data_IF_431581101792
#
_entry.id   IF_431581101792
#
_cell.length_a   1.000
_cell.length_b   1.000
_cell.length_c   1.000
_cell.angle_alpha   90.00
_cell.angle_beta   90.00
_cell.angle_gamma   90.00
#
_symmetry.space_group_name_H-M   'P 1'
#
loop_
_entity.id
_entity.type
_entity.pdbx_description
1 polymer ?
#
# COMPACT_ATOMS: atom_id res chain seq x y z
N UNK A 1 18.06 3.28 -2.03
CA UNK A 1 16.74 2.81 -2.03
C UNK A 1 16.30 4.00 -3.35
N UNK A 2 15.65 3.74 -4.54
CA UNK A 2 14.75 4.63 -5.04
C UNK A 2 13.23 4.46 -5.04
N UNK A 3 12.85 5.86 -4.08
CA UNK A 3 11.29 5.96 -3.64
C UNK A 3 10.60 5.88 -4.90
N UNK A 4 10.79 6.00 -6.18
CA UNK A 4 10.87 5.78 -7.29
C UNK A 4 10.04 4.60 -7.68
N UNK A 5 10.61 3.67 -7.28
CA UNK A 5 10.48 1.72 -7.30
C UNK A 5 9.51 0.94 -6.81
N UNK A 6 8.80 2.24 -5.53
CA UNK A 6 8.19 1.71 -4.64
C UNK A 6 6.52 1.90 -4.75
N UNK A 7 5.66 1.35 -5.15
CA UNK A 7 4.08 1.29 -4.66
C UNK A 7 3.57 0.85 -3.66
N UNK A 8 2.92 1.86 -3.41
CA UNK A 8 1.93 1.12 -1.88
C UNK A 8 0.75 0.97 -2.32
N UNK A 9 0.18 -0.12 -2.04
CA UNK A 9 -1.16 -1.07 -2.46
C UNK A 9 -1.91 -1.41 -1.37
N UNK A 10 -3.28 -0.12 -1.37
CA UNK A 10 -4.07 -0.41 -0.57
C UNK A 10 -4.81 -1.54 -0.94
N UNK A 11 -5.37 -2.14 -0.05
CA UNK A 11 -6.08 -3.48 -0.01
C UNK A 11 -7.27 -3.52 0.58
N UNK A 12 -8.56 -3.62 -0.19
CA UNK A 12 -10.22 -3.12 0.24
C UNK A 12 -10.19 -2.68 1.46
N UNK A 13 -9.27 -1.34 1.94
CA UNK A 13 -9.48 -0.34 2.76
C UNK A 13 -10.96 0.10 2.97
N UNK A 14 -11.45 0.24 3.92
CA UNK A 14 -12.52 0.46 4.43
C UNK A 14 -12.68 1.79 4.52
N UNK A 15 -11.92 2.13 5.52
CA UNK A 15 -11.92 3.75 6.22
C UNK A 15 -11.17 4.22 5.45
N UNK A 16 -12.09 5.66 5.16
CA UNK A 16 -11.19 6.92 4.21
C UNK A 16 -10.42 7.56 5.44
N UNK A 17 -10.52 7.18 6.28
CA UNK A 17 -8.98 7.89 7.27
C UNK A 17 -8.02 7.19 6.84
N UNK A 18 -8.32 5.62 7.05
CA UNK A 18 -7.16 4.78 6.80
C UNK A 18 -6.19 5.57 5.46
N UNK A 19 -6.99 5.75 4.81
CA UNK A 19 -6.41 6.49 2.70
C UNK A 19 -5.76 7.53 3.11
N UNK A 20 -6.37 8.38 3.68
CA UNK A 20 -5.38 9.50 4.45
C UNK A 20 -4.31 9.59 5.02
N UNK A 21 -4.21 8.80 6.17
CA UNK A 21 -3.34 9.06 6.86
C UNK A 21 -1.79 7.85 6.11
N UNK A 22 -2.54 6.94 5.36
CA UNK A 22 -1.70 5.89 4.42
C UNK A 22 -0.64 7.35 3.14
N UNK A 23 -1.39 8.14 3.26
CA UNK A 23 -0.47 9.25 2.21
C UNK A 23 0.04 10.25 2.80
N UNK A 24 -0.11 10.42 4.12
CA UNK A 24 0.79 11.44 4.93
C UNK A 24 2.05 10.45 5.41
N UNK A 25 1.47 9.14 5.74
CA UNK A 25 3.10 8.43 6.17
C UNK A 25 4.13 8.06 4.93
N UNK A 26 3.53 8.22 3.96
CA UNK A 26 3.79 8.05 2.38
C UNK A 26 5.14 9.45 2.22
N UNK A 27 3.70 10.78 2.24
CA UNK A 27 4.90 11.55 1.95
C UNK A 27 5.82 12.21 3.58
N UNK A 28 6.06 11.74 4.09
CA UNK A 28 6.83 12.05 5.52
C UNK A 28 8.30 10.96 4.80
N UNK A 29 7.87 9.70 4.53
CA UNK A 29 8.89 9.01 3.63
C UNK A 29 9.03 9.37 2.52
N UNK A 30 9.13 10.27 1.47
CA UNK A 30 9.32 10.72 0.52
C UNK A 30 8.74 9.63 -0.92
N UNK A 31 7.81 8.87 -0.09
CA UNK A 31 7.13 7.92 -1.17
C UNK A 31 6.40 8.64 -2.13
N UNK A 32 5.68 8.56 -3.21
CA UNK A 32 4.55 9.01 -3.99
C UNK A 32 3.65 8.14 -4.33
N UNK A 33 4.03 6.81 -5.35
CA UNK A 33 3.41 6.23 -5.58
C UNK A 33 2.44 5.26 -5.16
N UNK A 34 0.85 5.81 -4.98
CA UNK A 34 -0.02 5.10 -4.10
C UNK A 34 -1.19 4.49 -5.30
N UNK A 35 -1.40 3.21 -4.89
CA UNK A 35 -2.46 2.26 -6.08
C UNK A 35 -3.47 1.78 -4.98
N UNK A 36 -4.79 1.97 -4.87
CA UNK A 36 -5.96 1.78 -4.29
C UNK A 36 -6.53 0.25 -5.15
N UNK A 37 -6.72 -0.23 -4.59
CA UNK A 37 -7.36 -1.92 -4.64
C UNK A 37 -8.67 -2.20 -4.17
N UNK A 38 -9.83 -1.76 -5.24
CA UNK A 38 -11.16 -2.08 -4.45
C UNK A 38 -11.68 -1.13 -3.28
N UNK A 39 -11.74 0.01 -3.09
CA UNK A 39 -12.11 0.47 -1.91
C UNK A 39 -13.25 0.34 -1.53
N UNK A 40 -13.42 0.59 -0.37
CA UNK A 40 -15.53 0.48 0.34
C UNK A 40 -15.60 1.82 0.49
N UNK A 41 -15.16 2.92 0.64
CA UNK A 41 -15.73 4.58 0.46
C UNK A 41 -15.41 5.03 -0.54
N UNK A 42 -16.40 5.09 -1.18
CA UNK A 42 -16.03 6.46 -2.74
C UNK A 42 -14.86 7.00 -2.70
N UNK A 43 -14.49 6.51 -3.51
CA UNK A 43 -12.75 7.63 -3.65
C UNK A 43 -12.91 8.21 -4.85
N UNK A 44 -12.27 9.56 -5.37
CA UNK A 44 -11.79 10.05 -3.47
C UNK A 44 -13.02 10.63 -2.99
N UNK A 45 -13.04 11.19 -1.86
CA UNK A 45 -14.18 12.18 -1.07
C UNK A 45 -13.76 12.84 0.23
N UNK A 46 -14.26 13.74 0.83
CA UNK A 46 -14.00 14.85 1.59
C UNK A 46 -13.18 14.49 3.13
N UNK A 47 -13.51 13.51 3.33
CA UNK A 47 -12.72 12.81 4.31
C UNK A 47 -11.38 12.19 4.07
N UNK A 48 -11.00 11.60 2.87
CA UNK A 48 -9.88 11.37 2.67
C UNK A 48 -8.98 12.41 2.38
N UNK A 49 -9.36 13.50 1.44
CA UNK A 49 -8.94 14.74 1.46
C UNK A 49 -8.51 15.46 2.95
N UNK A 50 -9.50 15.42 3.97
CA UNK A 50 -8.94 16.44 5.24
C UNK A 50 -7.93 15.63 5.52
N UNK A 51 -7.84 14.31 5.95
CA UNK A 51 -6.75 13.06 6.76
C UNK A 51 -5.78 13.21 5.77
N UNK A 52 -5.45 13.90 4.72
CA UNK A 52 -4.47 13.74 4.14
C UNK A 52 -3.54 15.24 4.06
N UNK A 53 -3.63 15.91 5.66
CA UNK A 53 -3.34 17.27 4.99
C UNK A 53 -1.88 17.13 4.78
N UNK A 54 -1.40 17.68 4.05
CA UNK A 54 -0.19 18.08 3.44
C UNK A 54 0.43 17.19 1.99
N UNK A 55 -0.19 15.69 2.02
CA UNK A 55 -0.14 14.33 0.97
C UNK A 55 -1.15 14.32 -0.08
N UNK A 56 -2.07 15.59 0.07
CA UNK A 56 -3.11 15.70 -1.40
C UNK A 56 -2.75 15.25 -2.79
N UNK A 57 -1.47 15.54 -3.08
CA UNK A 57 -0.91 15.63 -4.47
C UNK A 57 -0.53 13.87 -4.13
N UNK A 58 -0.25 13.13 -3.44
CA UNK A 58 -0.40 11.82 -3.92
C UNK A 58 -1.66 10.82 -3.97
N UNK A 59 -2.71 11.48 -2.86
CA UNK A 59 -3.86 11.08 -3.31
C UNK A 59 -4.47 11.54 -5.08
N UNK A 60 -4.08 12.77 -5.14
CA UNK A 60 -4.49 13.24 -6.27
C UNK A 60 -3.77 12.54 -7.88
N UNK A 61 -2.93 11.85 -7.60
CA UNK A 61 -2.04 11.36 -8.30
C UNK A 61 -2.05 9.34 -8.16
N UNK A 62 -3.14 9.12 -7.13
CA UNK A 62 -3.21 7.38 -7.26
C UNK A 62 -3.87 7.29 -8.14
N UNK A 63 -4.13 6.04 -8.32
CA UNK A 63 -4.84 5.46 -9.25
C UNK A 63 -6.11 3.96 -8.71
N UNK A 64 -6.77 3.97 -9.09
CA UNK A 64 -7.81 3.42 -8.31
C UNK A 64 -8.17 1.99 -9.12
N UNK A 65 -7.63 0.84 -8.71
CA UNK A 65 -8.61 -0.38 -9.83
C UNK A 65 -9.27 -1.27 -8.74
N UNK A 66 -10.36 -1.89 -9.59
CA UNK A 66 -11.09 -2.80 -9.31
C UNK A 66 -10.64 -4.66 -9.11
N UNK A 67 -9.40 -5.03 -9.80
CA UNK A 67 -8.86 -6.20 -10.08
C UNK A 67 -7.37 -5.84 -9.70
N UNK A 68 -6.79 -6.93 -8.53
CA UNK A 68 -5.45 -6.38 -8.16
C UNK A 68 -4.13 -6.94 -9.12
N UNK A 69 -4.21 -7.58 -10.55
CA UNK A 69 -3.92 -8.00 -11.73
C UNK A 69 -3.54 -6.51 -12.25
N UNK A 70 -3.88 -5.89 -12.64
CA UNK A 70 -3.31 -4.73 -13.57
C UNK A 70 -2.34 -3.19 -12.22
N UNK A 71 -3.20 -3.86 -10.86
CA UNK A 71 -2.23 -3.07 -10.14
C UNK A 71 -0.67 -3.66 -9.58
N UNK A 72 -0.59 -4.31 -10.20
CA UNK A 72 0.73 -4.90 -10.05
C UNK A 72 1.44 -5.49 -11.14
N UNK A 73 1.08 -4.91 -12.28
CA UNK A 73 1.51 -4.49 -13.62
C UNK A 73 2.71 -4.05 -13.78
N UNK A 74 3.97 -4.76 -14.13
CA UNK A 74 5.43 -4.10 -13.90
C UNK A 74 5.97 -4.11 -12.76
N UNK A 75 5.27 -5.10 -11.87
CA UNK A 75 6.15 -5.01 -10.53
C UNK A 75 7.19 -6.74 -10.57
N UNK A 76 7.84 -6.34 -10.07
CA UNK A 76 8.66 -7.64 -10.01
C UNK A 76 8.46 -8.41 -8.51
N UNK A 77 8.23 -7.63 -7.57
CA UNK A 77 8.17 -7.87 -5.98
C UNK A 77 6.77 -7.69 -5.36
N UNK A 78 6.07 -8.31 -4.72
CA UNK A 78 5.17 -7.63 -3.68
C UNK A 78 5.49 -7.97 -2.31
N UNK A 79 5.65 -7.12 -1.52
CA UNK A 79 5.36 -7.30 0.13
C UNK A 79 4.35 -7.52 0.81
N UNK A 80 3.41 -8.64 1.22
CA UNK A 80 2.65 -8.03 1.81
C UNK A 80 2.23 -8.19 3.22
N UNK A 81 1.06 -7.37 3.36
CA UNK A 81 1.36 -7.01 5.44
C UNK A 81 -0.36 -7.98 5.51
N UNK A 82 -0.18 -8.85 6.59
CA UNK A 82 -1.70 -9.54 6.63
C UNK A 82 -1.52 -10.04 7.62
N UNK A 83 -2.74 -9.74 8.81
CA UNK A 83 -2.73 -10.42 10.13
C UNK A 83 -3.03 -12.30 9.72
N UNK A 84 -3.87 -12.52 8.76
CA UNK A 84 -3.44 -13.98 8.21
C UNK A 84 -2.95 -14.62 7.17
N UNK A 85 -2.22 -15.80 7.96
CA UNK A 85 -1.97 -16.52 7.46
C UNK A 85 -2.36 -17.57 6.51
N UNK A 86 -3.12 -17.55 5.38
CA UNK A 86 -3.86 -18.46 4.68
C UNK A 86 -3.48 -19.30 3.80
N UNK A 87 -2.53 -18.77 2.80
CA UNK A 87 -2.12 -19.34 1.69
C UNK A 87 -0.53 -19.91 2.00
N UNK A 88 -0.70 -20.88 1.77
CA UNK A 88 0.66 -21.94 2.02
C UNK A 88 1.82 -21.49 0.58
N UNK A 89 1.10 -21.06 -0.32
CA UNK A 89 2.02 -20.74 -1.17
C UNK A 89 2.65 -19.51 -1.14
N UNK A 90 1.88 -18.53 0.04
CA UNK A 90 3.06 -17.53 0.14
C UNK A 90 4.46 -17.61 0.63
N UNK A 91 5.32 -16.93 0.21
CA UNK A 91 6.53 -17.59 1.53
C UNK A 91 6.43 -15.98 2.58
N UNK A 92 6.53 -16.64 3.60
CA UNK A 92 6.68 -15.64 4.69
C UNK A 92 8.24 -15.30 4.84
N UNK A 93 8.16 -13.65 5.13
CA UNK A 93 9.66 -13.69 5.81
C UNK A 93 9.76 -12.71 6.85
N UNK A 94 10.41 -12.72 7.69
CA UNK A 94 11.23 -11.88 8.70
C UNK A 94 11.04 -10.43 8.18
N UNK A 95 11.13 -9.51 9.45
CA UNK A 95 11.39 -8.10 9.14
C UNK A 95 13.03 -7.84 8.30
N UNK A 96 14.06 -8.49 9.23
CA UNK A 96 15.04 -8.47 9.17
C UNK A 96 15.41 -8.84 7.50
N UNK A 97 14.67 -9.71 6.66
CA UNK A 97 14.91 -10.60 5.51
C UNK A 97 14.72 -9.00 4.70
N UNK A 98 13.67 -8.12 4.85
CA UNK A 98 13.31 -7.12 4.51
C UNK A 98 14.82 -6.24 4.00
N UNK A 99 15.96 -6.41 4.60
CA UNK A 99 17.41 -5.91 3.93
C UNK A 99 17.87 -6.83 2.97
N UNK A 100 17.82 -8.01 2.63
CA UNK A 100 18.16 -8.45 1.69
C UNK A 100 17.19 -8.16 0.45
N UNK A 101 16.24 -7.30 0.32
CA UNK A 101 16.05 -7.18 -0.78
C UNK A 101 16.15 -6.53 -1.69
N UNK A 102 16.32 -6.44 -2.74
CA UNK A 102 17.08 -5.85 -3.99
C UNK A 102 15.96 -4.94 -4.44
N UNK A 103 16.29 -3.55 -3.96
CA UNK A 103 15.54 -2.11 -3.98
C UNK A 103 15.26 -1.74 -5.41
N UNK A 104 16.48 -2.25 -5.98
CA UNK A 104 16.46 -1.60 -7.60
C UNK A 104 15.15 -2.03 -8.23
N UNK A 105 14.57 -3.00 -7.55
CA UNK A 105 13.56 -3.74 -8.45
C UNK A 105 12.33 -2.73 -8.28
N UNK A 106 11.59 -3.28 -8.92
CA UNK A 106 10.05 -2.27 -8.98
C UNK A 106 9.32 -3.13 -7.69
N UNK A 107 9.14 -2.55 -6.76
CA UNK A 107 8.43 -3.39 -5.41
C UNK A 107 6.93 -2.60 -5.07
N UNK A 108 5.70 -3.26 -4.77
CA UNK A 108 4.57 -3.18 -4.44
C UNK A 108 4.63 -3.60 -2.84
N UNK A 109 4.79 -2.51 -2.11
CA UNK A 109 3.78 -2.93 -0.89
C UNK A 109 2.32 -3.20 -0.56
N UNK A 110 1.56 -4.43 -0.60
CA UNK A 110 0.01 -4.66 -0.31
C UNK A 110 -0.21 -4.56 1.31
N UNK A 111 -0.58 -3.26 1.28
CA UNK A 111 -1.26 -2.88 2.75
C UNK A 111 -3.11 -4.17 2.48
N UNK A 112 -3.23 -4.62 3.78
CA UNK A 112 -4.37 -5.19 3.86
C UNK A 112 -4.47 -4.42 5.07
N UNK A 113 -5.68 -3.42 5.22
CA UNK A 113 -6.02 -2.66 6.34
C UNK A 113 -7.63 -2.68 7.01
N UNK A 114 -8.24 -4.40 6.57
CA UNK A 114 -9.61 -4.48 6.82
C UNK A 114 -9.66 -4.78 8.30
N UNK A 115 -8.31 -5.71 8.61
CA UNK A 115 -8.69 -5.70 10.47
C UNK A 115 -7.76 -4.40 11.19
N UNK A 116 -8.17 -3.86 12.50
CA UNK A 116 -7.73 -3.21 12.93
C UNK A 116 -6.59 -3.59 13.40
N UNK A 117 -6.43 -4.83 13.84
CA UNK A 117 -4.61 -5.31 14.38
C UNK A 117 -4.12 -6.22 13.32
N UNK A 118 -2.59 -4.83 12.81
CA UNK A 118 -1.78 -5.32 12.15
C UNK A 118 -0.54 -6.06 12.47
N UNK A 119 -0.13 -6.83 12.41
CA UNK A 119 0.85 -7.86 12.67
C UNK A 119 1.74 -8.06 10.88
N UNK A 120 3.08 -7.01 11.66
CA UNK A 120 4.32 -7.84 10.05
C UNK A 120 4.29 -8.91 10.35
N UNK A 121 4.37 -9.51 9.17
CA UNK A 121 4.66 -10.98 9.20
C UNK A 121 5.77 -11.26 9.38
N UNK A 122 6.50 -12.15 10.29
CA UNK A 122 6.98 -12.99 10.98
C UNK A 122 7.57 -14.27 10.43
#
# INVERSE_FOLDING_TARGET
MSANNITFILHKTQLSEDIGACARGMKNFNFQKLSIFDPKPIFPNDKILATSVGAKNIINKSKVFDALEPALKNIDYVIATSARFRNKNIKHIQLEDLKKIDFTKKIAFLLDLRHQVYRIMK
#
